data_IF_832917232481
#
_entry.id   IF_832917232481
#
_cell.length_a   1.000
_cell.length_b   1.000
_cell.length_c   1.000
_cell.angle_alpha   90.00
_cell.angle_beta   90.00
_cell.angle_gamma   90.00
#
_symmetry.space_group_name_H-M   'P 1'
#
loop_
_entity.id
_entity.type
_entity.pdbx_description
1 polymer ?
#
# COMPACT_ATOMS: atom_id res chain seq x y z
N UNK A 1 -17.50 -6.50 6.03
CA UNK A 1 -16.35 -6.48 7.05
C UNK A 1 -14.89 -6.27 6.03
N UNK A 2 -14.87 -6.81 5.45
CA UNK A 2 -13.80 -6.68 4.48
C UNK A 2 -13.23 -5.05 3.78
N UNK A 3 -14.19 -4.51 3.64
CA UNK A 3 -14.27 -2.93 2.80
C UNK A 3 -14.12 -2.59 4.00
N UNK A 4 -14.90 -2.29 5.03
CA UNK A 4 -14.70 -1.64 6.58
C UNK A 4 -13.47 -1.48 6.88
N UNK A 5 -13.13 -2.94 7.45
CA UNK A 5 -11.67 -3.38 7.81
C UNK A 5 -10.35 -2.68 7.28
N UNK A 6 -10.17 -2.48 6.02
CA UNK A 6 -9.56 -1.53 5.35
C UNK A 6 -9.05 -0.10 6.01
N UNK A 7 -10.62 0.39 5.91
CA UNK A 7 -10.73 1.96 6.56
C UNK A 7 -10.20 1.75 8.45
N UNK A 8 -10.27 0.92 8.81
CA UNK A 8 -9.80 0.55 10.01
C UNK A 8 -8.02 0.43 10.00
N UNK A 9 -7.82 -0.54 9.42
CA UNK A 9 -6.19 -0.55 8.91
C UNK A 9 -5.52 0.95 8.95
N UNK A 10 -6.59 1.69 8.02
CA UNK A 10 -5.69 3.08 7.70
C UNK A 10 -5.48 3.80 9.55
N UNK A 11 -6.89 3.86 9.70
CA UNK A 11 -7.17 4.45 10.76
C UNK A 11 -6.02 4.42 11.80
N UNK A 12 -5.83 3.27 12.50
CA UNK A 12 -4.54 2.70 12.89
C UNK A 12 -3.02 3.25 12.62
N UNK A 13 -3.45 2.60 11.67
CA UNK A 13 -1.77 3.47 10.82
C UNK A 13 -1.58 4.29 11.33
N UNK A 14 -2.41 5.84 10.62
CA UNK A 14 -2.40 6.84 10.83
C UNK A 14 -1.81 7.68 12.53
N UNK A 15 -2.67 6.35 13.32
CA UNK A 15 -2.30 6.75 14.60
C UNK A 15 -1.31 6.53 15.00
N UNK A 16 -0.70 5.27 14.41
CA UNK A 16 0.58 4.84 14.71
C UNK A 16 1.78 5.75 14.21
N UNK A 17 1.96 6.49 12.93
CA UNK A 17 2.53 7.23 12.27
C UNK A 17 2.55 8.42 13.35
N UNK A 18 1.62 8.79 13.74
CA UNK A 18 1.03 10.65 14.55
C UNK A 18 2.37 9.64 15.79
N UNK A 19 2.20 8.91 16.83
CA UNK A 19 2.78 8.49 17.77
C UNK A 19 4.30 8.32 17.27
N UNK A 20 4.82 7.61 16.36
CA UNK A 20 5.88 7.91 15.50
C UNK A 20 6.40 8.92 15.64
N UNK A 21 6.03 9.97 15.19
CA UNK A 21 6.99 11.33 14.74
C UNK A 21 6.69 12.18 16.06
N UNK A 22 6.05 11.86 17.07
CA UNK A 22 6.29 12.57 18.51
C UNK A 22 7.26 12.04 19.34
N UNK A 23 7.50 10.55 18.98
CA UNK A 23 8.39 10.23 20.27
C UNK A 23 9.87 8.91 19.59
N UNK A 24 9.66 8.65 17.80
CA UNK A 24 10.67 7.67 18.13
C UNK A 24 11.12 7.49 16.39
N UNK A 25 10.52 8.43 15.32
CA UNK A 25 10.87 8.37 14.29
C UNK A 25 12.16 8.42 14.23
N UNK A 26 12.80 9.43 15.00
CA UNK A 26 14.55 9.82 14.63
C UNK A 26 15.32 9.05 15.87
N UNK A 27 14.88 8.34 16.71
CA UNK A 27 15.25 7.45 17.93
C UNK A 27 15.43 5.95 17.03
N UNK A 28 14.49 5.22 16.15
CA UNK A 28 14.35 4.33 15.66
C UNK A 28 13.77 4.18 13.99
N UNK A 29 15.20 4.86 13.97
CA UNK A 29 15.48 4.90 12.03
C UNK A 29 15.34 3.85 11.20
N UNK A 30 15.84 2.72 11.76
CA UNK A 30 15.30 1.79 10.83
C UNK A 30 14.11 0.96 10.99
N UNK A 31 13.53 1.01 12.02
CA UNK A 31 12.24 0.26 12.11
C UNK A 31 11.18 1.87 11.65
N UNK A 32 11.45 3.30 11.36
CA UNK A 32 10.28 4.25 11.29
C UNK A 32 10.40 3.85 9.41
N UNK A 33 11.43 3.96 9.03
CA UNK A 33 12.24 3.10 7.05
C UNK A 33 10.97 2.38 6.91
N UNK A 34 11.12 1.06 7.32
CA UNK A 34 10.29 0.07 7.36
C UNK A 34 9.19 0.01 7.68
N UNK A 35 8.60 0.99 8.45
CA UNK A 35 7.15 1.10 8.74
C UNK A 35 6.90 2.28 7.45
N UNK A 36 7.54 3.02 6.92
CA UNK A 36 7.01 3.62 5.98
C UNK A 36 6.79 2.97 4.71
N UNK A 37 7.85 1.84 4.35
CA UNK A 37 7.40 0.82 3.89
C UNK A 37 6.47 -0.07 3.66
N UNK A 38 6.07 0.00 4.64
CA UNK A 38 4.75 -1.28 4.91
C UNK A 38 3.83 -0.38 4.59
N UNK A 39 3.76 0.76 5.45
CA UNK A 39 2.15 2.62 4.41
C UNK A 39 2.36 2.18 3.05
N UNK A 40 3.41 2.53 2.22
CA UNK A 40 3.56 2.41 1.38
C UNK A 40 2.72 1.21 0.05
N UNK A 41 3.34 0.06 0.63
CA UNK A 41 2.14 -1.50 0.36
C UNK A 41 1.32 -1.70 0.51
N UNK A 42 0.63 -0.94 1.85
CA UNK A 42 -0.67 -1.32 2.21
C UNK A 42 -1.92 0.01 1.64
N UNK A 43 -0.99 1.03 0.78
CA UNK A 43 -1.82 2.04 -0.06
C UNK A 43 -2.04 1.23 -1.24
N UNK A 44 -1.02 0.93 -2.00
CA UNK A 44 -1.09 0.12 -2.82
C UNK A 44 -2.43 -0.96 -3.08
N UNK A 45 -1.95 -1.44 -2.11
CA UNK A 45 -2.53 -3.03 -1.64
C UNK A 45 -4.48 -2.61 -1.43
N UNK A 46 -4.96 -1.62 -1.00
CA UNK A 46 -5.58 -0.83 -0.39
C UNK A 46 -6.39 -0.04 -1.87
N UNK A 47 -5.91 0.26 -2.74
CA UNK A 47 -5.76 1.08 -4.00
C UNK A 47 -6.42 -0.56 -5.20
N UNK A 48 -5.59 -1.44 -5.00
CA UNK A 48 -5.99 -2.76 -5.94
C UNK A 48 -7.28 -3.13 -5.74
N UNK A 49 -7.69 -3.47 -4.71
CA UNK A 49 -8.58 -4.07 -3.85
C UNK A 49 -9.96 -3.33 -4.20
N UNK A 50 -9.28 -1.69 -4.17
CA UNK A 50 -11.09 -0.95 -4.75
C UNK A 50 -11.40 -0.79 -6.20
N UNK A 51 -10.08 -1.57 -6.83
CA UNK A 51 -10.78 -1.50 -8.17
C UNK A 51 -11.65 -2.83 -8.44
N UNK A 52 -10.94 -3.96 -7.77
CA UNK A 52 -12.09 -5.65 -7.98
C UNK A 52 -13.53 -5.35 -8.27
N UNK A 53 -13.97 -4.47 -7.48
CA UNK A 53 -15.65 -4.24 -7.33
C UNK A 53 -16.41 -3.69 -8.78
N UNK A 54 -14.99 -3.42 -9.58
CA UNK A 54 -15.51 -3.01 -11.05
C UNK A 54 -16.52 -1.73 -11.56
N UNK A 55 -16.71 -0.95 -10.10
CA UNK A 55 -17.87 0.01 -10.38
C UNK A 55 -17.46 1.46 -11.10
N UNK A 56 -18.22 2.23 -11.55
CA UNK A 56 -17.86 3.23 -11.81
C UNK A 56 -16.86 4.29 -11.22
N UNK A 57 -17.01 4.39 -10.08
CA UNK A 57 -16.03 4.94 -9.41
C UNK A 57 -14.41 3.98 -9.12
N UNK A 58 -14.49 2.95 -9.01
CA UNK A 58 -13.56 1.87 -9.51
C UNK A 58 -12.75 2.09 -10.78
N UNK A 59 -13.42 2.12 -11.53
CA UNK A 59 -13.32 2.14 -12.81
C UNK A 59 -12.02 3.59 -13.16
N UNK A 60 -13.05 4.52 -12.98
CA UNK A 60 -12.29 5.78 -12.79
C UNK A 60 -11.31 6.26 -12.38
N UNK A 61 -11.18 5.51 -11.01
CA UNK A 61 -10.52 5.60 -10.05
C UNK A 61 -8.67 4.99 -10.52
N UNK A 62 -9.39 4.00 -11.16
CA UNK A 62 -8.05 3.00 -11.40
C UNK A 62 -7.42 3.85 -13.24
N UNK A 63 -8.70 4.43 -13.48
CA UNK A 63 -8.17 5.53 -15.34
C UNK A 63 -7.35 6.62 -14.31
N UNK A 64 -7.34 7.18 -13.30
CA UNK A 64 -6.67 8.72 -13.15
C UNK A 64 -5.58 8.15 -12.29
N UNK A 65 -5.42 7.75 -11.49
CA UNK A 65 -4.72 7.05 -10.17
C UNK A 65 -3.06 6.41 -11.46
N UNK A 66 -3.95 5.32 -12.30
CA UNK A 66 -2.41 4.87 -13.02
C UNK A 66 -1.96 5.88 -14.05
N UNK A 67 -2.56 7.19 -14.60
CA UNK A 67 -2.35 8.04 -15.60
C UNK A 67 -1.80 9.23 -14.78
N UNK A 68 -1.33 9.09 -13.44
CA UNK A 68 -0.39 9.51 -12.75
C UNK A 68 1.23 9.47 -13.18
N UNK A 69 1.19 8.44 -13.40
CA UNK A 69 2.48 7.86 -14.33
C UNK A 69 2.79 8.51 -15.44
N UNK A 70 1.78 8.38 -16.59
CA UNK A 70 2.29 9.01 -18.21
C UNK A 70 3.67 9.59 -18.05
N UNK A 71 4.00 10.66 -17.18
CA UNK A 71 5.37 11.20 -17.63
C UNK A 71 6.54 10.10 -17.73
N UNK A 72 6.32 8.67 -17.55
CA UNK A 72 6.92 7.75 -17.92
C UNK A 72 6.58 6.84 -19.04
N UNK A 73 7.79 6.89 -20.32
CA UNK A 73 7.26 6.57 -21.30
C UNK A 73 7.15 4.86 -21.53
N UNK A 74 5.85 4.19 -21.77
CA UNK A 74 5.35 3.22 -21.66
C UNK A 74 5.03 2.08 -20.49
N UNK A 75 5.01 3.30 -19.56
CA UNK A 75 4.65 2.68 -17.34
C UNK A 75 3.58 2.18 -17.94
N UNK A 76 2.60 3.35 -18.28
CA UNK A 76 1.09 2.97 -17.93
C UNK A 76 0.46 1.60 -18.76
N UNK A 77 1.17 1.64 -20.08
CA UNK A 77 0.41 0.33 -20.72
C UNK A 77 1.18 -0.62 -20.67
N UNK A 78 2.34 -0.59 -19.73
CA UNK A 78 3.23 -2.17 -19.23
C UNK A 78 2.21 -2.24 -17.97
N UNK A 79 1.86 -1.22 -16.85
CA UNK A 79 0.69 -1.86 -15.95
C UNK A 79 -0.79 -2.40 -16.54
N UNK A 80 -1.09 -1.54 -16.98
CA UNK A 80 -2.49 -1.67 -17.76
C UNK A 80 -2.94 -2.81 -18.45
N UNK A 81 -1.62 -3.51 -19.46
CA UNK A 81 -1.71 -4.54 -19.94
C UNK A 81 -2.28 -4.12 -21.33
N UNK A 82 -2.20 -2.67 -21.58
CA UNK A 82 -2.65 -2.37 -23.09
C UNK A 82 -2.87 -0.72 -22.74
N UNK A 83 -3.47 0.16 -23.54
CA UNK A 83 -3.30 1.89 -23.59
C UNK A 83 -4.78 2.56 -22.41
N UNK A 84 -5.76 1.44 -22.53
CA UNK A 84 -6.49 1.83 -21.29
C UNK A 84 -6.44 0.46 -20.11
N UNK A 85 -7.19 1.00 -18.97
CA UNK A 85 -7.60 0.26 -18.38
C UNK A 85 -9.05 -0.93 -18.74
N UNK A 86 -8.65 -2.02 -18.33
CA UNK A 86 -9.52 -2.91 -19.08
C UNK A 86 -9.58 -4.11 -18.18
N UNK A 87 -9.87 -4.95 -18.79
CA UNK A 87 -9.81 -6.79 -18.15
C UNK A 87 -8.39 -7.38 -17.47
N UNK A 88 -7.23 -7.09 -19.01
CA UNK A 88 -6.08 -7.63 -18.63
C UNK A 88 -5.68 -6.67 -17.08
N UNK A 89 -6.15 -5.72 -17.10
CA UNK A 89 -5.75 -4.70 -15.97
C UNK A 89 -6.17 -5.26 -14.57
N UNK A 90 -7.59 -5.45 -15.02
CA UNK A 90 -8.04 -5.99 -13.75
C UNK A 90 -7.54 -7.50 -12.65
N UNK A 91 -7.76 -8.00 -13.76
CA UNK A 91 -7.14 -9.61 -13.83
C UNK A 91 -5.59 -9.23 -12.72
N UNK A 92 -4.39 -8.41 -13.40
CA UNK A 92 -3.31 -8.10 -12.90
C UNK A 92 -3.62 -8.15 -11.33
N UNK A 93 -4.72 -6.94 -11.12
CA UNK A 93 -4.41 -5.91 -9.98
C UNK A 93 -5.10 -7.03 -8.89
N UNK A 94 -5.74 -8.04 -9.38
CA UNK A 94 -6.34 -8.78 -8.45
C UNK A 94 -5.27 -9.88 -8.30
N UNK A 95 -4.51 -10.18 -9.02
CA UNK A 95 -3.30 -11.33 -8.33
C UNK A 95 -2.12 -10.92 -7.57
N UNK A 96 -1.91 -9.11 -7.97
CA UNK A 96 -1.27 -8.16 -7.05
C UNK A 96 -1.81 -7.50 -5.29
N UNK A 97 -3.16 -7.52 -5.56
CA UNK A 97 -3.86 -7.71 -4.43
C UNK A 97 -3.47 -8.45 -3.29
N UNK A 98 -3.82 -10.27 -3.93
CA UNK A 98 -3.97 -11.02 -3.22
C UNK A 98 -2.01 -11.46 -2.52
N UNK A 99 -1.19 -10.53 -3.69
CA UNK A 99 -0.11 -10.93 -2.82
C UNK A 99 0.42 -10.04 -1.88
N UNK A 100 0.57 -9.11 -2.27
CA UNK A 100 0.87 -7.82 -1.37
C UNK A 100 0.49 -7.96 0.11
N UNK A 101 -0.60 -8.29 0.39
CA UNK A 101 -0.96 -8.60 2.02
C UNK A 101 0.52 -9.42 2.40
N UNK A 102 1.17 -10.57 2.06
CA UNK A 102 1.69 -11.14 2.22
C UNK A 102 3.51 -10.93 2.44
N UNK A 103 3.83 -10.24 1.23
CA UNK A 103 4.90 -9.62 1.17
C UNK A 103 4.85 -8.39 2.59
N UNK A 104 3.94 -7.88 2.53
CA UNK A 104 3.51 -6.61 3.90
C UNK A 104 3.81 -7.62 5.28
N UNK A 105 3.07 -8.63 5.26
CA UNK A 105 3.42 -9.36 6.48
C UNK A 105 5.56 -9.79 6.74
N UNK A 106 5.40 -10.17 5.47
CA UNK A 106 6.98 -10.38 5.93
C UNK A 106 8.21 -9.46 6.04
N UNK A 107 7.93 -8.58 5.95
CA UNK A 107 8.21 -7.07 6.17
C UNK A 107 7.76 -6.81 7.87
N UNK A 108 6.56 -6.32 7.69
CA UNK A 108 6.07 -6.51 9.70
C UNK A 108 7.08 -6.81 10.46
N UNK A 109 7.35 -8.35 10.16
CA UNK A 109 8.41 -9.23 10.77
C UNK A 109 10.09 -8.77 11.15
N UNK A 110 10.39 -8.22 9.75
CA UNK A 110 11.43 -6.91 9.83
C UNK A 110 11.51 -5.79 10.57
N UNK A 111 10.22 -5.14 10.34
CA UNK A 111 10.12 -4.18 11.51
C UNK A 111 10.10 -4.26 13.34
N UNK A 112 9.31 -5.48 13.32
CA UNK A 112 9.66 -5.86 14.71
C UNK A 112 10.60 -6.25 15.12
N UNK A 113 11.41 -7.06 14.19
CA UNK A 113 12.88 -7.38 14.38
C UNK A 113 13.98 -5.79 14.65
N UNK A 114 13.56 -4.77 13.94
CA UNK A 114 14.20 -3.28 13.83
C UNK A 114 13.87 -2.65 15.47
N UNK A 115 12.48 -3.11 15.62
CA UNK A 115 12.53 -2.84 16.75
C UNK A 115 12.89 -3.55 18.18
N UNK A 116 13.49 -4.38 18.28
CA UNK A 116 13.74 -5.34 18.96
C UNK A 116 15.38 -5.01 19.31
N UNK A 117 15.94 -4.43 18.78
CA UNK A 117 17.74 -4.19 18.36
C UNK A 117 17.74 -3.08 19.20
N UNK A 118 16.87 -1.87 19.32
CA UNK A 118 16.66 -0.54 19.68
C UNK A 118 16.11 -0.69 21.03
N UNK A 119 15.02 -1.30 21.35
CA UNK A 119 14.24 -1.49 22.09
C UNK A 119 13.02 -0.16 22.35
N UNK A 120 11.74 -0.69 22.93
CA UNK A 120 10.43 0.53 22.46
C UNK A 120 10.65 1.43 23.45
N UNK A 121 10.81 2.71 23.27
CA UNK A 121 10.22 3.94 24.21
C UNK A 121 9.59 4.01 24.94
N UNK A 122 9.24 4.76 26.26
CA UNK A 122 8.45 4.82 26.96
C UNK A 122 7.35 6.18 26.42
#
# INVERSE_FOLDING_TARGET
>A
MHATGASFVFILTYLHILRGLNYSYSYLPLSWISGLIIFLISIVTAFMGYVLPWGQMSFWGATVITNLLYFIPGLVSWICGGYLVSDPTLKRFFVLHFTFPFIALCIVFIHIFFLHLQGSTN
#
